data_IF_948951711029
#
_entry.id   IF_948951711029
#
_cell.length_a   1.000
_cell.length_b   1.000
_cell.length_c   1.000
_cell.angle_alpha   90.00
_cell.angle_beta   90.00
_cell.angle_gamma   90.00
#
_symmetry.space_group_name_H-M   'P 1'
#
loop_
_entity.id
_entity.type
_entity.pdbx_description
1 polymer ?
#
# COMPACT_ATOMS: atom_id res chain seq x y z
N UNK A 1 3.49 38.11 -24.44
CA UNK A 1 3.93 37.04 -24.12
C UNK A 1 5.43 36.31 -25.12
N UNK A 2 6.27 36.34 -24.06
CA UNK A 2 7.36 36.07 -24.41
C UNK A 2 7.47 35.04 -24.79
N UNK A 3 8.66 34.19 -25.42
CA UNK A 3 8.81 33.37 -25.67
C UNK A 3 9.59 32.43 -24.43
N UNK A 4 9.61 30.82 -24.15
CA UNK A 4 10.40 30.15 -23.37
C UNK A 4 11.84 30.36 -23.67
N UNK A 5 12.73 30.52 -22.98
CA UNK A 5 14.12 30.55 -22.85
C UNK A 5 14.70 29.00 -23.73
N UNK A 6 15.17 29.06 -24.67
CA UNK A 6 15.90 27.81 -25.28
C UNK A 6 17.41 27.50 -24.47
N UNK A 7 16.69 26.53 -23.74
CA UNK A 7 17.75 25.88 -22.79
C UNK A 7 18.67 24.99 -23.59
N UNK A 8 19.90 25.62 -24.20
CA UNK A 8 20.86 24.85 -24.87
C UNK A 8 22.26 25.05 -24.34
N UNK A 9 22.06 23.97 -22.77
CA UNK A 9 22.79 23.56 -21.68
C UNK A 9 23.22 21.83 -22.28
N UNK A 10 24.72 22.23 -22.99
CA UNK A 10 25.04 20.76 -23.31
C UNK A 10 25.90 20.48 -22.49
N UNK A 11 25.35 19.98 -20.68
CA UNK A 11 25.55 19.54 -19.81
C UNK A 11 25.74 17.90 -20.28
N UNK A 12 26.53 16.76 -19.48
CA UNK A 12 25.80 15.56 -19.29
C UNK A 12 24.79 15.57 -18.83
N UNK A 13 23.69 14.99 -19.05
CA UNK A 13 22.19 15.26 -19.38
C UNK A 13 21.98 14.04 -18.00
N UNK A 14 21.51 15.26 -16.95
CA UNK A 14 21.53 14.57 -15.50
C UNK A 14 20.16 13.41 -15.74
N UNK A 15 20.53 11.84 -14.86
CA UNK A 15 19.87 11.07 -15.14
C UNK A 15 18.38 11.03 -13.89
N UNK A 16 17.28 10.98 -14.82
CA UNK A 16 16.03 11.23 -14.60
C UNK A 16 15.82 11.05 -13.32
N UNK A 17 16.41 9.85 -12.79
CA UNK A 17 15.99 9.24 -11.46
C UNK A 17 16.87 10.32 -10.05
N UNK A 18 17.91 11.11 -10.39
CA UNK A 18 18.26 11.92 -9.98
C UNK A 18 17.64 13.20 -9.70
N UNK A 19 16.71 13.63 -10.79
CA UNK A 19 15.77 14.52 -10.89
C UNK A 19 14.65 14.37 -9.99
N UNK A 20 13.86 12.86 -10.46
CA UNK A 20 12.90 13.00 -9.19
C UNK A 20 13.10 12.89 -8.10
N UNK A 21 14.37 12.42 -7.69
CA UNK A 21 14.84 12.02 -6.24
C UNK A 21 14.51 13.48 -5.49
N UNK A 22 14.92 14.23 -6.21
CA UNK A 22 14.38 16.22 -5.90
C UNK A 22 13.19 16.31 -5.77
N UNK A 23 12.41 15.72 -6.54
CA UNK A 23 11.01 16.12 -6.68
C UNK A 23 10.37 15.32 -5.78
N UNK A 24 10.52 14.56 -5.00
CA UNK A 24 10.07 13.58 -3.56
C UNK A 24 10.74 14.60 -2.81
N UNK A 25 11.59 14.92 -2.49
CA UNK A 25 12.24 15.86 -1.33
C UNK A 25 11.17 16.86 -1.07
N UNK A 26 9.95 16.77 -1.11
CA UNK A 26 8.94 17.45 -0.45
C UNK A 26 9.23 18.05 1.00
N UNK A 27 9.01 19.15 1.27
CA UNK A 27 8.68 19.48 3.18
C UNK A 27 7.57 19.43 3.45
N UNK A 28 6.81 18.06 3.99
CA UNK A 28 5.67 18.13 4.18
C UNK A 28 5.39 18.27 6.11
N UNK A 29 6.51 18.09 6.72
CA UNK A 29 6.91 18.44 7.54
C UNK A 29 6.80 20.25 8.16
N UNK A 30 6.75 20.77 7.35
CA UNK A 30 6.88 22.30 7.24
C UNK A 30 4.92 23.02 7.30
N UNK A 31 4.58 22.02 6.60
CA UNK A 31 2.70 22.04 6.32
C UNK A 31 2.14 21.85 7.90
N UNK A 32 2.62 20.56 8.22
CA UNK A 32 2.13 20.05 9.10
C UNK A 32 2.28 20.92 10.69
N UNK A 33 3.17 21.32 10.76
CA UNK A 33 3.63 22.44 11.24
C UNK A 33 3.07 23.43 11.33
N UNK A 34 2.52 23.97 9.70
CA UNK A 34 1.68 25.39 9.61
C UNK A 34 0.18 24.75 10.20
N UNK A 35 -0.26 24.09 9.68
CA UNK A 35 -1.78 23.14 10.27
C UNK A 35 -1.72 23.42 11.63
N UNK A 36 -0.77 22.96 12.46
CA UNK A 36 -0.89 22.71 13.90
C UNK A 36 -0.93 24.32 14.38
N UNK A 37 0.18 24.91 13.88
CA UNK A 37 -0.15 26.30 14.69
C UNK A 37 -1.26 26.89 14.49
N UNK A 38 -1.72 27.07 13.04
CA UNK A 38 -3.05 27.41 12.64
C UNK A 38 -4.32 26.80 13.90
N UNK A 39 -3.94 25.72 14.12
CA UNK A 39 -5.43 24.90 14.76
C UNK A 39 -5.25 25.48 16.37
N UNK A 40 -4.06 25.68 16.62
CA UNK A 40 -3.66 26.30 18.00
C UNK A 40 -4.03 27.39 18.37
N UNK A 41 -4.16 28.51 17.19
CA UNK A 41 -4.78 29.86 17.93
C UNK A 41 -6.37 29.53 17.99
N UNK A 42 -7.24 28.07 17.57
CA UNK A 42 -8.48 28.35 17.42
C UNK A 42 -8.70 28.72 19.01
N UNK A 43 -7.52 27.89 20.06
CA UNK A 43 -7.56 27.88 21.46
C UNK A 43 -8.21 29.44 22.17
N UNK A 44 -7.28 30.62 21.02
CA UNK A 44 -7.23 32.07 21.66
C UNK A 44 -8.82 32.34 21.16
N UNK A 45 -9.06 31.88 19.55
CA UNK A 45 -9.97 32.50 18.81
C UNK A 45 -11.42 32.02 20.07
N UNK A 46 -11.36 31.21 20.86
CA UNK A 46 -12.39 30.87 21.60
C UNK A 46 -12.92 31.48 22.68
N UNK A 47 -11.51 32.50 23.39
CA UNK A 47 -11.25 33.27 24.08
C UNK A 47 -12.25 34.38 23.87
N UNK A 48 -12.34 35.00 22.64
CA UNK A 48 -13.07 35.86 22.38
C UNK A 48 -14.30 35.67 21.95
N UNK A 49 -15.29 34.54 22.19
CA UNK A 49 -16.38 34.11 21.37
C UNK A 49 -17.42 35.22 22.30
N UNK A 50 -18.26 35.62 21.18
CA UNK A 50 -19.23 36.58 21.44
C UNK A 50 -18.87 38.11 21.00
N UNK A 51 -17.64 38.15 20.52
CA UNK A 51 -17.72 39.47 20.30
C UNK A 51 -18.05 39.60 18.73
N UNK A 52 -18.61 40.77 18.24
CA UNK A 52 -18.97 40.84 17.01
C UNK A 52 -18.01 40.22 15.50
N UNK A 53 -16.93 40.42 15.91
CA UNK A 53 -15.88 40.06 14.66
C UNK A 53 -15.88 37.99 14.66
N UNK A 54 -16.41 37.70 15.93
CA UNK A 54 -15.40 36.20 15.98
C UNK A 54 -16.17 35.66 15.28
N UNK A 55 -17.23 35.38 14.76
CA UNK A 55 -17.70 34.58 13.17
C UNK A 55 -17.47 34.94 12.20
N UNK A 56 -16.85 36.15 12.00
CA UNK A 56 -15.44 36.37 10.67
C UNK A 56 -14.56 35.73 10.57
N UNK A 57 -13.70 35.65 11.82
CA UNK A 57 -12.46 35.17 12.24
C UNK A 57 -12.35 33.37 11.95
N UNK A 58 -13.59 32.55 12.67
CA UNK A 58 -13.77 31.32 12.78
C UNK A 58 -14.17 30.75 11.37
N UNK A 59 -14.68 31.76 10.82
CA UNK A 59 -14.72 31.56 8.62
C UNK A 59 -13.48 31.70 8.38
N UNK A 60 -12.81 32.73 8.38
CA UNK A 60 -11.25 32.83 7.76
C UNK A 60 -10.24 31.68 8.05
N UNK A 61 -9.96 31.31 9.46
CA UNK A 61 -9.90 30.52 9.62
C UNK A 61 -9.52 29.11 9.40
N UNK A 62 -10.93 28.49 9.48
CA UNK A 62 -11.71 27.17 8.85
C UNK A 62 -11.14 27.38 7.47
N UNK A 63 -11.18 28.67 6.29
CA UNK A 63 -10.88 28.82 4.88
C UNK A 63 -9.30 28.26 4.99
N UNK A 64 -8.16 28.92 5.83
CA UNK A 64 -6.95 28.45 5.88
C UNK A 64 -6.90 27.24 6.09
N UNK A 65 -7.48 26.42 6.85
CA UNK A 65 -7.08 25.37 7.30
C UNK A 65 -7.79 24.27 6.60
N UNK A 66 -7.96 24.59 5.66
CA UNK A 66 -9.01 23.83 4.12
C UNK A 66 -7.96 24.10 3.48
N UNK A 67 -7.32 25.32 3.21
CA UNK A 67 -6.74 25.03 2.02
C UNK A 67 -5.02 24.98 2.03
N UNK A 68 -4.79 24.43 3.64
CA UNK A 68 -3.38 24.08 4.19
C UNK A 68 -3.61 22.27 4.02
N UNK A 69 -4.58 21.76 4.50
CA UNK A 69 -5.15 20.54 3.99
C UNK A 69 -4.77 19.86 2.95
N UNK A 70 -5.65 20.81 1.99
CA UNK A 70 -5.81 20.85 0.50
C UNK A 70 -4.32 20.56 -0.13
N UNK A 71 -3.45 21.63 0.42
CA UNK A 71 -1.88 21.94 -0.69
C UNK A 71 -0.99 20.52 0.15
N UNK A 72 -1.46 20.16 1.32
CA UNK A 72 -0.79 19.38 2.40
C UNK A 72 -0.77 17.56 1.25
N UNK A 73 -2.36 17.16 0.71
CA UNK A 73 -2.40 16.48 -0.14
C UNK A 73 -2.54 16.51 -1.14
N UNK A 74 -2.07 17.54 -2.04
CA UNK A 74 -1.55 17.96 -3.24
C UNK A 74 -0.16 17.74 -3.19
N UNK A 75 0.42 18.17 -2.18
CA UNK A 75 2.33 17.65 -1.80
C UNK A 75 2.63 16.63 -1.68
N UNK A 76 1.70 15.62 -1.27
CA UNK A 76 1.65 14.29 -0.65
C UNK A 76 1.66 13.53 -2.12
N UNK A 77 0.78 13.43 -3.09
CA UNK A 77 -0.05 13.10 -3.81
C UNK A 77 1.75 13.22 -5.20
N UNK A 78 1.91 14.99 -4.95
CA UNK A 78 3.13 14.81 -5.80
C UNK A 78 4.56 14.31 -5.57
N UNK A 79 4.63 14.50 -3.83
CA UNK A 79 5.90 13.62 -3.92
C UNK A 79 5.50 11.76 -4.14
N UNK A 80 4.53 11.25 -3.62
CA UNK A 80 4.63 9.88 -4.19
C UNK A 80 4.36 9.72 -5.92
N UNK A 81 4.18 10.59 -6.33
CA UNK A 81 4.37 10.61 -7.92
C UNK A 81 5.58 10.69 -8.38
N UNK A 82 6.46 11.17 -8.07
CA UNK A 82 7.96 11.35 -7.98
C UNK A 82 8.51 10.43 -7.60
N UNK A 83 8.32 10.34 -6.53
CA UNK A 83 9.09 8.32 -5.74
C UNK A 83 8.71 7.46 -7.08
N UNK A 84 7.05 7.50 -7.55
CA UNK A 84 7.20 6.04 -8.34
C UNK A 84 7.94 6.17 -9.55
N UNK A 85 7.61 7.48 -10.10
CA UNK A 85 8.67 7.43 -11.35
C UNK A 85 10.07 7.01 -10.82
N UNK A 86 10.83 7.82 -9.94
CA UNK A 86 12.26 7.62 -9.70
C UNK A 86 12.53 5.82 -9.54
N UNK A 87 11.44 5.33 -8.91
CA UNK A 87 11.74 3.56 -8.44
C UNK A 87 11.13 3.04 -9.99
N UNK A 88 10.55 3.52 -10.93
CA UNK A 88 10.68 2.82 -12.27
C UNK A 88 11.61 3.03 -12.73
N UNK A 89 12.26 4.02 -13.12
CA UNK A 89 13.77 4.14 -13.85
C UNK A 89 14.73 3.34 -13.00
N UNK A 90 14.69 3.60 -11.96
CA UNK A 90 15.28 2.48 -10.94
C UNK A 90 15.45 1.12 -11.14
N UNK A 91 14.17 0.67 -11.64
CA UNK A 91 13.93 -0.87 -11.58
C UNK A 91 13.35 -1.32 -10.38
N UNK A 92 13.16 -0.55 -9.36
CA UNK A 92 13.11 -0.88 -7.87
C UNK A 92 11.23 -0.63 -7.73
N UNK A 93 10.95 -1.79 -6.65
CA UNK A 93 9.69 -2.10 -6.28
C UNK A 93 10.05 -2.00 -4.82
N UNK A 94 8.52 -1.53 -4.58
CA UNK A 94 8.14 -1.68 -2.60
C UNK A 94 7.26 -2.79 -2.39
N UNK A 95 7.69 -3.40 -1.83
CA UNK A 95 6.10 -4.41 -0.88
C UNK A 95 5.78 -3.94 -0.32
N UNK A 96 4.64 -3.24 0.10
CA UNK A 96 3.25 -3.26 1.02
C UNK A 96 2.71 -4.54 1.60
N UNK A 97 3.22 -4.66 2.98
CA UNK A 97 2.56 -5.70 4.07
C UNK A 97 1.23 -5.19 4.71
N UNK A 98 0.16 -5.34 4.55
CA UNK A 98 -0.93 -4.85 5.66
C UNK A 98 -1.24 -6.33 6.85
N UNK A 99 -0.38 -6.51 7.89
CA UNK A 99 -0.37 -7.27 9.06
C UNK A 99 -1.08 -6.84 10.15
N UNK A 100 -1.89 -7.61 10.52
CA UNK A 100 -2.77 -7.14 11.92
C UNK A 100 -3.33 -5.81 11.37
N UNK A 101 -3.68 -4.97 10.75
CA UNK A 101 -3.98 -4.05 10.32
C UNK A 101 -2.95 -2.69 9.95
N UNK A 102 -1.73 -2.70 10.10
CA UNK A 102 -0.61 -2.19 10.05
C UNK A 102 -0.06 -2.04 8.73
N UNK A 103 0.42 -1.13 8.21
CA UNK A 103 1.41 -1.37 7.06
C UNK A 103 2.84 -1.16 7.62
N UNK A 104 3.42 -2.03 6.22
CA UNK A 104 4.77 -2.73 6.76
C UNK A 104 5.46 -2.64 5.23
N UNK A 105 6.88 -2.15 5.28
CA UNK A 105 7.16 -1.58 4.01
C UNK A 105 8.95 -2.72 3.55
N UNK A 106 9.02 -2.80 2.61
CA UNK A 106 10.52 -2.99 2.79
C UNK A 106 10.41 -2.96 0.44
N UNK A 107 11.47 -2.26 0.36
CA UNK A 107 11.94 -1.68 -0.95
C UNK A 107 13.36 -2.26 -1.67
N UNK A 108 14.23 -3.13 -0.52
CA UNK A 108 15.51 -3.82 -0.67
C UNK A 108 15.07 -5.21 -0.73
N UNK A 109 15.83 -5.66 -1.70
CA UNK A 109 15.70 -7.07 -1.87
C UNK A 109 15.87 -8.02 -0.70
N UNK A 110 17.13 -7.61 -0.09
CA UNK A 110 17.63 -8.04 1.19
C UNK A 110 16.33 -8.21 2.59
N UNK A 111 15.21 -6.91 1.89
CA UNK A 111 14.40 -7.07 3.75
C UNK A 111 13.37 -7.79 3.02
N UNK A 112 12.79 -7.67 1.67
CA UNK A 112 11.77 -8.34 1.61
C UNK A 112 11.41 -9.95 2.27
N UNK A 113 12.42 -10.80 2.29
CA UNK A 113 11.68 -11.85 2.83
C UNK A 113 11.84 -12.04 4.11
N UNK A 114 12.24 -11.22 5.26
CA UNK A 114 11.78 -10.73 6.65
C UNK A 114 10.46 -10.18 6.69
N UNK A 115 10.44 -8.91 5.60
CA UNK A 115 8.77 -8.93 5.96
C UNK A 115 7.88 -10.08 5.89
N UNK A 116 8.32 -10.75 4.38
CA UNK A 116 7.38 -12.28 4.02
C UNK A 116 7.34 -13.02 5.23
N UNK A 117 8.63 -13.40 5.75
CA UNK A 117 8.26 -13.83 7.47
C UNK A 117 7.46 -13.66 8.54
N UNK A 118 7.25 -12.28 8.63
CA UNK A 118 6.19 -11.41 9.35
C UNK A 118 5.06 -11.81 9.00
N UNK A 119 4.64 -11.42 7.93
CA UNK A 119 3.20 -11.76 7.12
C UNK A 119 2.73 -13.40 7.29
N UNK A 120 3.72 -14.38 7.45
CA UNK A 120 3.15 -15.72 7.61
C UNK A 120 2.86 -15.92 8.76
N UNK A 121 3.04 -15.26 9.86
CA UNK A 121 3.02 -14.81 11.30
C UNK A 121 2.47 -13.89 12.24
N UNK A 122 1.27 -13.61 11.84
CA UNK A 122 0.85 -12.22 12.10
C UNK A 122 0.17 -12.52 13.76
N UNK A 123 0.03 -11.75 14.76
CA UNK A 123 0.01 -11.73 16.10
C UNK A 123 -1.79 -11.76 16.62
N UNK A 124 -1.90 -11.69 15.48
CA UNK A 124 -4.11 -12.06 15.40
C UNK A 124 -4.07 -13.45 14.43
N UNK A 125 -3.87 -14.50 14.91
CA UNK A 125 -4.17 -15.70 14.07
C UNK A 125 -5.80 -15.59 13.52
N UNK A 126 -5.67 -16.47 12.20
CA UNK A 126 -6.54 -16.11 10.96
C UNK A 126 -7.51 -14.86 10.62
N UNK A 127 -6.77 -14.02 10.52
CA UNK A 127 -6.67 -12.49 10.33
C UNK A 127 -6.13 -12.33 9.05
N UNK A 128 -6.79 -12.25 7.92
CA UNK A 128 -6.37 -11.98 6.74
C UNK A 128 -4.77 -10.75 6.43
N UNK A 129 -4.14 -11.35 5.96
CA UNK A 129 -2.71 -10.28 5.70
C UNK A 129 -3.04 -10.07 4.37
N UNK A 130 -2.14 -8.91 3.89
CA UNK A 130 -2.16 -8.82 2.39
C UNK A 130 -1.00 -7.98 2.11
N UNK A 131 -0.45 -8.60 0.74
CA UNK A 131 0.49 -8.19 0.20
C UNK A 131 0.64 -7.37 -0.95
N UNK A 132 1.16 -6.18 -1.16
CA UNK A 132 0.94 -5.30 -2.45
C UNK A 132 2.65 -5.18 -2.80
N UNK A 133 2.99 -4.91 -4.04
CA UNK A 133 3.97 -4.86 -5.02
C UNK A 133 3.90 -3.72 -5.57
N UNK A 134 4.19 -2.65 -5.69
CA UNK A 134 3.90 -1.01 -6.62
C UNK A 134 5.89 -0.52 -6.59
N UNK A 135 5.63 0.43 -7.70
CA UNK A 135 6.88 1.24 -7.53
C UNK A 135 6.75 2.12 -6.26
N UNK A 136 5.87 2.29 -5.80
CA UNK A 136 5.93 3.32 -4.54
C UNK A 136 5.00 2.42 -3.19
N UNK A 137 5.70 2.93 -2.19
CA UNK A 137 4.80 2.81 -0.34
C UNK A 137 3.29 2.82 -1.10
N UNK A 138 2.36 1.68 -0.77
CA UNK A 138 1.06 2.11 -0.92
C UNK A 138 0.33 2.10 0.41
N UNK A 139 -0.49 2.97 0.59
CA UNK A 139 -0.60 3.62 1.50
C UNK A 139 -2.62 3.78 1.79
N UNK A 140 -2.87 4.52 0.87
CA UNK A 140 -4.14 4.65 0.91
C UNK A 140 -4.95 3.92 -0.40
N UNK A 141 -6.32 3.34 -0.02
CA UNK A 141 -7.01 2.45 -0.34
C UNK A 141 -7.48 3.45 -1.50
N UNK A 142 -8.01 4.28 -1.34
CA UNK A 142 -8.49 6.00 -1.81
C UNK A 142 -7.61 5.91 -3.48
N UNK A 143 -6.65 5.31 -3.66
CA UNK A 143 -5.44 6.29 -4.15
C UNK A 143 -5.84 4.73 -5.40
N UNK A 144 -5.73 5.43 -6.84
CA UNK A 144 -5.31 4.32 -7.99
C UNK A 144 -3.79 3.09 -8.28
N UNK A 145 -4.22 1.55 -8.13
CA UNK A 145 -3.59 0.99 -8.00
C UNK A 145 -3.01 0.18 -6.72
N UNK A 146 -1.92 -0.52 -6.17
CA UNK A 146 -1.96 -1.49 -6.77
C UNK A 146 -2.71 -2.62 -7.54
N UNK A 147 -2.77 -2.34 -8.94
CA UNK A 147 -3.68 -3.66 -9.56
C UNK A 147 -3.94 -5.12 -9.27
N UNK A 148 -2.69 -5.55 -8.92
CA UNK A 148 -2.40 -6.56 -8.31
C UNK A 148 -1.97 -6.97 -6.79
N UNK A 149 -2.62 -7.69 -5.70
CA UNK A 149 -2.48 -8.28 -4.60
C UNK A 149 -2.63 -9.77 -4.15
N UNK A 150 -2.21 -10.05 -3.38
CA UNK A 150 -1.90 -11.29 -2.50
C UNK A 150 -2.60 -11.25 -1.04
N UNK A 151 -3.91 -11.85 -1.24
CA UNK A 151 -4.36 -11.54 0.36
C UNK A 151 -3.96 -13.34 0.90
N UNK A 152 -3.46 -13.29 2.20
CA UNK A 152 -2.94 -14.41 2.67
C UNK A 152 -3.17 -14.81 4.05
N UNK A 153 -3.82 -15.85 4.19
CA UNK A 153 -4.24 -16.53 5.51
C UNK A 153 -3.71 -17.88 6.29
N UNK A 154 -3.21 -17.51 7.48
CA UNK A 154 -2.18 -18.57 7.94
C UNK A 154 -2.70 -19.23 9.37
N UNK A 155 -2.73 -21.17 9.37
CA UNK A 155 -2.54 -21.19 10.39
C UNK A 155 -0.81 -21.62 10.63
N UNK A 156 -0.47 -20.88 11.60
CA UNK A 156 0.95 -21.10 11.78
C UNK A 156 1.41 -21.80 12.72
N UNK A 157 0.80 -22.48 13.82
CA UNK A 157 0.88 -23.29 14.58
C UNK A 157 0.87 -25.02 13.88
N UNK A 158 0.11 -24.99 12.98
CA UNK A 158 -0.06 -26.24 12.01
C UNK A 158 0.48 -26.01 10.72
N UNK A 159 1.46 -25.02 10.24
CA UNK A 159 2.33 -24.73 9.40
C UNK A 159 1.73 -24.85 8.10
N UNK A 160 0.47 -24.30 8.09
CA UNK A 160 -0.47 -24.18 6.83
C UNK A 160 -0.77 -22.61 6.49
N UNK A 161 -0.63 -22.75 5.38
CA UNK A 161 -1.48 -21.18 4.79
C UNK A 161 -1.97 -21.46 3.54
N UNK A 162 -2.73 -20.65 2.94
CA UNK A 162 -3.77 -20.42 1.82
C UNK A 162 -3.40 -18.94 0.99
N UNK A 163 -2.76 -18.88 0.22
CA UNK A 163 -2.72 -17.86 -0.73
C UNK A 163 -4.30 -17.40 -1.55
N UNK A 164 -4.64 -15.76 -1.68
CA UNK A 164 -5.31 -15.69 -2.91
C UNK A 164 -4.76 -14.64 -3.61
N UNK A 165 -4.94 -14.71 -4.51
CA UNK A 165 -4.28 -13.50 -5.83
C UNK A 165 -5.32 -13.19 -6.73
N UNK A 166 -5.23 -11.64 -7.00
CA UNK A 166 -6.18 -10.88 -7.29
C UNK A 166 -5.99 -9.60 -8.28
N UNK A 167 -6.17 -9.80 -9.45
CA UNK A 167 -5.88 -8.77 -10.05
C UNK A 167 -6.93 -8.04 -11.17
N UNK A 168 -6.79 -7.26 -11.51
CA UNK A 168 -8.17 -6.11 -11.94
C UNK A 168 -7.00 -5.82 -13.51
N UNK A 169 -7.89 -6.18 -14.25
CA UNK A 169 -7.76 -5.94 -15.85
C UNK A 169 -7.63 -4.94 -16.19
N UNK A 170 -7.50 -4.11 -17.77
CA UNK A 170 -6.91 -2.97 -18.02
C UNK A 170 -9.07 -2.46 -18.35
N UNK A 171 -10.01 -3.48 -18.23
CA UNK A 171 -11.29 -3.21 -18.70
C UNK A 171 -11.61 -3.06 -17.33
N UNK A 172 -11.29 -3.00 -15.70
CA UNK A 172 -11.90 -2.48 -14.69
C UNK A 172 -12.35 -3.96 -13.99
N UNK A 173 -12.33 -4.78 -14.93
CA UNK A 173 -13.11 -6.45 -14.25
C UNK A 173 -11.94 -7.23 -13.00
N UNK A 174 -12.39 -7.65 -11.91
CA UNK A 174 -11.56 -7.85 -10.51
C UNK A 174 -11.54 -9.76 -11.27
N UNK A 175 -10.17 -10.25 -11.22
CA UNK A 175 -10.28 -11.58 -11.76
C UNK A 175 -9.55 -12.45 -10.26
N UNK A 176 -9.68 -13.49 -9.56
CA UNK A 176 -9.24 -13.56 -8.38
C UNK A 176 -8.88 -15.56 -8.94
N UNK A 177 -8.12 -15.85 -7.85
CA UNK A 177 -7.38 -17.51 -8.27
C UNK A 177 -7.19 -17.52 -6.15
N UNK A 178 -6.97 -18.74 -5.95
CA UNK A 178 -6.46 -19.58 -4.68
C UNK A 178 -5.67 -20.55 -5.07
N UNK A 179 -4.63 -20.56 -4.29
CA UNK A 179 -3.56 -21.56 -4.43
C UNK A 179 -4.26 -23.03 -4.69
N UNK A 180 -3.44 -24.01 -5.08
CA UNK A 180 -4.12 -25.46 -5.19
C UNK A 180 -3.11 -26.44 -4.93
N UNK A 181 -3.39 -27.00 -3.98
CA UNK A 181 -3.07 -28.00 -3.19
C UNK A 181 -3.56 -29.68 -4.15
N UNK A 182 -2.65 -30.08 -5.22
CA UNK A 182 -3.29 -31.26 -5.65
C UNK A 182 -3.66 -32.40 -5.01
N UNK A 183 -2.73 -32.18 -3.36
CA UNK A 183 -2.53 -33.56 -2.39
C UNK A 183 -3.04 -33.14 -1.27
N UNK A 184 -4.29 -32.71 -0.74
CA UNK A 184 -4.44 -31.70 0.46
C UNK A 184 -4.55 -32.42 1.42
N UNK A 185 -4.06 -32.36 3.11
CA UNK A 185 -3.04 -33.12 4.08
C UNK A 185 -4.79 -33.20 4.75
N UNK A 186 -5.07 -34.58 5.03
CA UNK A 186 -5.89 -34.98 5.61
C UNK A 186 -6.16 -34.45 7.00
N UNK A 187 -7.26 -33.74 7.61
CA UNK A 187 -7.59 -32.71 8.81
C UNK A 187 -6.71 -31.55 8.59
N UNK A 188 -6.55 -31.30 7.78
CA UNK A 188 -6.20 -29.46 8.24
C UNK A 188 -7.13 -28.61 7.88
N UNK A 189 -6.65 -27.59 9.02
CA UNK A 189 -7.70 -26.49 9.69
C UNK A 189 -8.71 -25.70 8.52
N UNK A 190 -10.14 -25.31 8.71
CA UNK A 190 -10.30 -24.82 7.64
C UNK A 190 -9.66 -23.22 7.87
N UNK A 191 -9.01 -23.15 6.74
CA UNK A 191 -8.26 -20.84 6.77
C UNK A 191 -10.05 -20.52 6.35
N UNK A 192 -10.17 -19.00 6.74
CA UNK A 192 -11.59 -18.65 6.41
C UNK A 192 -10.65 -17.24 5.80
N UNK A 193 -11.70 -16.38 4.77
CA UNK A 193 -11.18 -15.63 3.87
C UNK A 193 -10.66 -14.31 4.60
N UNK A 194 -11.20 -14.17 6.13
CA UNK A 194 -10.48 -13.18 7.14
C UNK A 194 -11.28 -13.88 8.63
N UNK A 195 -10.90 -12.34 9.73
CA UNK A 195 -11.20 -13.50 11.34
C UNK A 195 -12.48 -12.77 11.28
N UNK A 196 -13.94 -13.97 11.44
CA UNK A 196 -15.11 -13.57 11.11
C UNK A 196 -15.42 -14.24 9.97
N UNK A 197 -15.08 -13.95 9.05
CA UNK A 197 -15.87 -14.59 7.53
C UNK A 197 -16.45 -15.75 7.65
N UNK A 198 -17.91 -15.61 7.11
CA UNK A 198 -18.54 -17.34 7.13
C UNK A 198 -17.68 -17.66 5.89
N UNK A 199 -16.98 -17.25 4.83
CA UNK A 199 -16.16 -17.56 3.81
C UNK A 199 -15.10 -18.75 4.24
N UNK A 200 -14.97 -19.66 3.60
CA UNK A 200 -13.85 -20.58 3.76
C UNK A 200 -13.28 -20.93 2.58
N UNK A 201 -11.55 -21.03 2.73
CA UNK A 201 -10.96 -21.61 1.23
C UNK A 201 -11.02 -22.92 1.58
N UNK A 202 -11.57 -23.27 0.20
CA UNK A 202 -11.57 -24.72 0.00
C UNK A 202 -10.23 -25.44 0.32
N UNK A 203 -10.61 -27.03 0.68
CA UNK A 203 -9.54 -27.49 1.45
C UNK A 203 -8.18 -27.61 0.81
N UNK A 204 -8.31 -27.88 -1.00
CA UNK A 204 -7.39 -28.45 -1.67
C UNK A 204 -6.77 -26.87 -2.33
N UNK A 205 -7.03 -25.39 -1.26
CA UNK A 205 -6.51 -24.45 -1.38
C UNK A 205 -5.17 -24.15 -0.49
N UNK A 206 -5.30 -25.26 0.57
CA UNK A 206 -4.46 -25.09 1.73
C UNK A 206 -2.87 -25.56 1.27
N UNK A 207 -1.89 -24.98 1.65
CA UNK A 207 -0.30 -25.28 1.47
C UNK A 207 -0.18 -24.97 2.29
N UNK A 208 1.85 -26.17 2.46
CA UNK A 208 2.39 -25.93 3.31
C UNK A 208 2.87 -24.30 3.63
N UNK A 209 3.38 -23.82 4.93
CA UNK A 209 3.56 -22.49 5.15
C UNK A 209 5.03 -22.02 4.58
N UNK A 210 5.93 -23.85 4.00
CA UNK A 210 7.11 -23.29 3.12
C UNK A 210 6.70 -22.93 1.58
N UNK A 211 5.99 -23.22 1.19
CA UNK A 211 5.02 -23.13 -0.16
C UNK A 211 4.82 -22.12 -0.22
N UNK A 212 3.93 -21.53 0.62
CA UNK A 212 3.41 -20.33 0.68
C UNK A 212 4.46 -19.49 1.17
N UNK A 213 5.44 -19.40 1.82
CA UNK A 213 6.70 -18.34 1.49
C UNK A 213 7.31 -18.70 0.62
N UNK A 214 7.41 -19.63 -0.18
CA UNK A 214 8.07 -19.71 -1.78
C UNK A 214 7.92 -18.67 -2.84
N UNK A 215 6.13 -19.10 -2.38
CA UNK A 215 5.29 -18.30 -3.64
C UNK A 215 5.51 -16.35 -3.19
N UNK A 216 5.33 -15.96 -1.87
CA UNK A 216 5.52 -14.76 -1.51
C UNK A 216 6.56 -14.27 -1.49
N UNK A 217 7.66 -14.97 -1.51
CA UNK A 217 8.94 -14.17 -1.65
C UNK A 217 8.99 -13.94 -3.45
N UNK A 218 8.49 -15.37 -4.38
CA UNK A 218 8.37 -15.04 -5.84
C UNK A 218 7.79 -13.68 -6.02
N UNK A 219 6.52 -13.49 -5.35
CA UNK A 219 5.84 -12.17 -5.80
C UNK A 219 6.40 -11.08 -5.35
N UNK A 220 7.22 -11.12 -4.28
CA UNK A 220 7.87 -9.53 -4.37
C UNK A 220 8.91 -9.68 -5.24
N UNK A 221 9.44 -10.55 -6.27
CA UNK A 221 10.52 -10.12 -7.44
C UNK A 221 9.27 -9.81 -8.30
N UNK A 222 8.46 -10.58 -8.56
CA UNK A 222 7.86 -10.20 -10.18
C UNK A 222 6.40 -9.34 -10.03
N UNK A 223 5.85 -9.17 -9.10
CA UNK A 223 4.63 -8.72 -8.87
C UNK A 223 3.26 -9.40 -9.77
N UNK A 224 3.66 -10.81 -10.09
CA UNK A 224 3.00 -11.77 -11.06
C UNK A 224 2.38 -12.20 -10.30
N UNK A 225 1.50 -13.15 -10.45
CA UNK A 225 0.54 -14.52 -9.88
C UNK A 225 2.09 -15.43 -9.76
N UNK A 226 2.55 -16.31 -8.24
CA UNK A 226 3.72 -17.06 -8.40
C UNK A 226 3.63 -17.85 -9.22
N UNK A 227 4.57 -18.82 -9.90
CA UNK A 227 4.62 -20.11 -10.78
C UNK A 227 4.71 -20.90 -9.42
N UNK A 228 5.67 -20.59 -8.69
CA UNK A 228 6.16 -21.71 -7.58
C UNK A 228 5.11 -22.14 -7.20
N UNK A 229 3.91 -22.05 -7.08
CA UNK A 229 2.37 -22.88 -6.71
C UNK A 229 1.62 -22.96 -7.51
N UNK A 230 0.86 -24.34 -7.60
CA UNK A 230 -0.26 -23.85 -8.67
C UNK A 230 -1.91 -23.14 -8.14
N UNK A 231 -2.56 -22.67 -8.84
CA UNK A 231 -3.75 -21.73 -8.85
C UNK A 231 -4.92 -22.80 -9.23
N UNK A 232 -5.89 -22.44 -9.33
CA UNK A 232 -7.20 -22.25 -9.45
C UNK A 232 -7.84 -21.05 -9.14
N UNK A 233 -9.00 -20.99 -10.27
CA UNK A 233 -10.29 -20.12 -10.55
C UNK A 233 -10.57 -19.63 -9.05
N UNK A 234 -11.08 -18.62 -8.07
CA UNK A 234 -12.06 -18.57 -7.22
C UNK A 234 -13.15 -18.62 -7.20
N UNK A 235 -13.78 -19.66 -6.66
CA UNK A 235 -15.29 -19.51 -6.80
C UNK A 235 -15.57 -19.58 -5.86
N UNK A 236 -16.64 -18.57 -5.32
CA UNK A 236 -17.10 -17.42 -3.99
C UNK A 236 -18.68 -18.25 -3.93
N UNK A 237 -18.65 -19.34 -3.14
CA UNK A 237 -20.19 -19.93 -3.09
C UNK A 237 -20.64 -21.14 -3.76
N UNK A 238 -20.83 -22.22 -2.75
CA UNK A 238 -22.30 -22.81 -3.35
C UNK A 238 -23.75 -22.31 -1.99
#
# INVERSE_FOLDING_TARGET
MPNPLSQDESGPLEPDADVFARLADVPLEIIDKLIETTESAYTDLNRVRGNPYWGDLVLQQSAVLRALNEAREGLDGFRAEAVGARNTELGITVATAVIDGERHYADRNDEKPSLVDRLLRPQQPGRACHLYLWDRPYEDEQLPGPYQQVRVVTAAEEELGVLNFTEETEEGELLSWHTCNPRPRDGAPVLRFDAGSPLAFPRDAVLPLAEVRTALIEFTRTGLRPESVQWQQARWGE
#
